data_IF_326678736738
#
_entry.id   IF_326678736738
#
_cell.length_a   1.000
_cell.length_b   1.000
_cell.length_c   1.000
_cell.angle_alpha   90.00
_cell.angle_beta   90.00
_cell.angle_gamma   90.00
#
_symmetry.space_group_name_H-M   'P 1'
#
loop_
_entity.id
_entity.type
_entity.pdbx_description
1 polymer ?
#
# COMPACT_ATOMS: atom_id res chain seq x y z
N UNK A 1 0.72 -37.90 -5.46
CA UNK A 1 1.47 -39.30 -5.97
C UNK A 1 2.12 -40.46 -5.18
N UNK A 2 2.54 -39.98 -3.89
CA UNK A 2 3.36 -40.49 -2.60
C UNK A 2 2.02 -41.31 -2.26
N UNK A 3 0.56 -41.22 -1.89
CA UNK A 3 -0.11 -42.27 -1.44
C UNK A 3 -0.67 -43.08 -2.25
N UNK A 4 -0.72 -43.00 -3.73
CA UNK A 4 -1.16 -43.74 -4.49
C UNK A 4 0.09 -45.15 -4.77
N UNK A 5 1.56 -44.37 -4.94
CA UNK A 5 2.25 -45.39 -4.89
C UNK A 5 2.35 -46.01 -3.90
N UNK A 6 1.99 -45.70 -2.58
CA UNK A 6 2.53 -46.47 -1.39
C UNK A 6 1.44 -47.65 -1.56
N UNK A 7 0.06 -46.96 -1.79
CA UNK A 7 -1.24 -48.03 -1.95
C UNK A 7 -0.75 -48.91 -2.38
N UNK A 8 -0.09 -48.78 -4.01
CA UNK A 8 -0.02 -49.95 -5.30
C UNK A 8 0.88 -50.93 -4.98
N UNK A 9 2.62 -50.52 -4.03
CA UNK A 9 3.20 -51.20 -3.49
C UNK A 9 3.19 -52.20 -2.30
N UNK A 10 1.41 -51.83 -1.24
CA UNK A 10 1.14 -52.55 -0.09
C UNK A 10 0.40 -53.09 -0.47
N UNK A 11 -0.35 -53.25 -2.01
CA UNK A 11 -1.70 -53.64 -2.69
C UNK A 11 -1.16 -55.08 -3.18
N UNK A 12 0.15 -54.74 -4.14
CA UNK A 12 0.86 -55.93 -4.85
C UNK A 12 1.78 -56.59 -3.48
N UNK A 13 1.96 -56.49 -2.97
CA UNK A 13 2.29 -57.10 -1.61
C UNK A 13 1.42 -58.19 -1.24
N UNK A 14 0.65 -57.54 -0.92
CA UNK A 14 -1.01 -58.13 0.09
C UNK A 14 -1.46 -59.48 -1.39
N UNK A 15 -1.76 -59.04 -2.59
CA UNK A 15 -2.04 -59.74 -3.67
C UNK A 15 -0.98 -60.95 -3.78
N UNK A 16 0.31 -60.79 -3.76
CA UNK A 16 1.39 -61.62 -3.62
C UNK A 16 1.30 -62.56 -2.40
N UNK A 17 1.18 -62.26 -1.55
CA UNK A 17 1.00 -63.06 -0.46
C UNK A 17 -0.09 -63.39 0.02
N UNK A 18 -1.32 -63.19 -0.74
CA UNK A 18 -2.78 -64.14 -1.36
C UNK A 18 -2.73 -65.43 -1.78
N UNK A 19 -1.37 -65.42 -2.67
CA UNK A 19 -1.22 -66.93 -3.40
C UNK A 19 -0.16 -67.57 -2.52
N UNK A 20 -0.69 -68.74 -1.96
CA UNK A 20 0.26 -69.96 -1.54
C UNK A 20 0.18 -71.07 -2.57
N UNK A 21 1.38 -71.45 -2.73
CA UNK A 21 0.91 -72.81 -3.50
C UNK A 21 0.24 -73.07 -4.30
N UNK A 22 -0.48 -72.14 -4.86
CA UNK A 22 -1.43 -72.09 -5.98
C UNK A 22 -3.09 -72.26 -5.38
N UNK A 23 -2.90 -72.32 -4.11
CA UNK A 23 -4.15 -72.06 -3.18
C UNK A 23 -4.18 -70.39 -2.57
N UNK A 24 -5.32 -69.61 -3.11
CA UNK A 24 -5.78 -68.24 -2.65
C UNK A 24 -6.31 -68.59 -1.03
N UNK A 25 -5.25 -67.55 -0.32
CA UNK A 25 -5.90 -67.69 1.49
C UNK A 25 -7.45 -66.98 1.12
N UNK A 26 -7.69 -66.40 0.14
CA UNK A 26 -9.06 -65.58 0.12
C UNK A 26 -9.99 -66.03 -0.87
N UNK A 27 -10.54 -67.80 -0.39
CA UNK A 27 -11.21 -68.46 -1.63
C UNK A 27 -12.78 -67.57 -2.28
N UNK A 28 -13.11 -67.06 -1.21
CA UNK A 28 -14.43 -67.00 -1.14
C UNK A 28 -14.38 -65.21 -2.76
N UNK A 29 -13.20 -64.74 -3.08
CA UNK A 29 -13.01 -63.73 -4.23
C UNK A 29 -12.93 -64.68 -5.63
N UNK A 30 -13.10 -65.77 -5.72
CA UNK A 30 -13.24 -66.51 -6.79
C UNK A 30 -12.25 -66.48 -8.03
N UNK A 31 -11.14 -66.57 -8.12
CA UNK A 31 -9.99 -66.41 -9.44
C UNK A 31 -10.44 -66.75 -10.58
N UNK A 32 -11.17 -67.57 -10.96
CA UNK A 32 -11.55 -68.03 -12.00
C UNK A 32 -12.15 -66.94 -12.81
N UNK A 33 -12.07 -65.96 -12.63
CA UNK A 33 -13.74 -65.27 -13.00
C UNK A 33 -12.89 -63.72 -12.63
N UNK A 34 -11.52 -63.73 -13.20
CA UNK A 34 -11.17 -62.41 -12.22
C UNK A 34 -10.34 -61.34 -13.05
N UNK A 35 -11.04 -60.69 -13.45
CA UNK A 35 -10.25 -59.07 -14.12
C UNK A 35 -9.31 -58.92 -13.78
N UNK A 36 -8.36 -58.02 -15.08
CA UNK A 36 -6.63 -58.14 -15.29
C UNK A 36 -6.37 -57.22 -13.75
N UNK A 37 -7.36 -56.66 -13.52
CA UNK A 37 -7.17 -55.43 -12.03
C UNK A 37 -6.69 -56.43 -10.41
N UNK A 38 -7.16 -57.66 -10.15
CA UNK A 38 -7.36 -58.56 -9.18
C UNK A 38 -6.71 -60.15 -9.65
N UNK A 39 -5.61 -60.34 -10.61
CA UNK A 39 -5.10 -61.07 -10.68
C UNK A 39 -4.00 -61.61 -10.14
N UNK A 40 -4.30 -62.81 -9.23
CA UNK A 40 -2.83 -62.60 -8.41
C UNK A 40 -1.73 -63.61 -9.30
N UNK A 41 -1.88 -64.13 -10.05
CA UNK A 41 -1.03 -64.70 -10.63
C UNK A 41 0.23 -64.06 -11.93
N UNK A 42 -0.45 -62.46 -11.70
CA UNK A 42 -0.01 -61.10 -12.66
C UNK A 42 0.10 -60.23 -11.59
N UNK A 43 0.52 -60.32 -10.21
CA UNK A 43 0.61 -59.39 -9.32
C UNK A 43 1.10 -57.77 -9.89
N UNK A 44 2.06 -58.10 -10.39
CA UNK A 44 3.00 -56.49 -10.75
C UNK A 44 2.34 -56.51 -11.58
N UNK A 45 1.62 -56.07 -12.52
CA UNK A 45 0.70 -55.80 -13.74
C UNK A 45 -0.55 -55.09 -12.68
N UNK A 46 -1.14 -56.15 -11.94
CA UNK A 46 -2.28 -55.25 -10.85
C UNK A 46 -2.00 -54.53 -9.87
N UNK A 47 -1.15 -54.33 -9.24
CA UNK A 47 -0.01 -53.71 -8.84
C UNK A 47 0.04 -51.91 -9.45
N UNK A 48 0.36 -52.25 -10.73
CA UNK A 48 0.60 -50.72 -11.96
C UNK A 48 -0.80 -50.24 -11.76
N UNK A 49 -1.61 -50.77 -12.26
CA UNK A 49 -3.16 -50.97 -12.82
C UNK A 49 -3.62 -50.30 -11.55
N UNK A 50 -3.52 -50.59 -10.55
CA UNK A 50 -3.98 -50.03 -9.25
C UNK A 50 -3.53 -48.55 -8.82
N UNK A 51 -1.99 -48.70 -9.25
CA UNK A 51 -1.22 -47.27 -9.08
C UNK A 51 -1.59 -46.22 -10.26
N UNK A 52 -1.96 -46.67 -11.42
CA UNK A 52 -3.05 -46.28 -12.85
C UNK A 52 -4.23 -45.48 -11.91
N UNK A 53 -5.52 -46.36 -11.54
CA UNK A 53 -6.06 -46.18 -11.27
C UNK A 53 -6.38 -45.32 -9.88
N UNK A 54 -5.84 -45.43 -9.25
CA UNK A 54 -5.35 -44.74 -7.59
C UNK A 54 -4.81 -42.93 -8.29
N UNK A 55 -4.00 -43.15 -8.89
CA UNK A 55 -3.26 -41.95 -9.85
C UNK A 55 -4.62 -41.14 -10.42
N UNK A 56 -5.41 -41.64 -11.36
CA UNK A 56 -6.81 -41.18 -11.54
C UNK A 56 -8.04 -40.63 -10.65
N UNK A 57 -7.82 -41.30 -9.56
CA UNK A 57 -8.89 -41.10 -8.01
C UNK A 57 -8.43 -40.05 -7.74
N UNK A 58 -6.67 -39.61 -7.37
CA UNK A 58 -6.00 -38.28 -6.83
C UNK A 58 -6.15 -37.52 -7.67
N UNK A 59 -6.03 -36.92 -8.40
CA UNK A 59 -5.71 -35.95 -9.61
C UNK A 59 -6.59 -35.13 -9.34
N UNK A 60 -7.64 -35.28 -9.29
CA UNK A 60 -8.87 -34.11 -8.36
C UNK A 60 -8.64 -33.73 -6.91
N UNK A 61 -7.73 -34.00 -6.47
CA UNK A 61 -7.35 -33.43 -4.92
C UNK A 61 -6.57 -31.89 -5.25
N UNK A 62 -6.35 -31.72 -6.40
CA UNK A 62 -5.43 -30.23 -6.93
C UNK A 62 -6.61 -30.07 -7.77
N UNK A 63 -7.41 -29.65 -7.67
CA UNK A 63 -8.57 -29.21 -8.60
C UNK A 63 -8.26 -27.92 -9.43
N UNK A 64 -7.93 -28.26 -10.73
CA UNK A 64 -7.40 -27.34 -11.89
C UNK A 64 -8.22 -25.90 -11.65
N UNK A 65 -9.46 -26.18 -11.55
CA UNK A 65 -9.95 -25.08 -11.49
C UNK A 65 -9.58 -23.99 -10.59
N UNK A 66 -8.85 -24.45 -8.87
CA UNK A 66 -8.50 -23.50 -8.09
C UNK A 66 -7.35 -22.31 -8.71
N UNK A 67 -6.88 -23.00 -9.55
CA UNK A 67 -5.68 -21.83 -10.26
C UNK A 67 -6.36 -21.00 -11.06
N UNK A 68 -7.22 -21.07 -11.98
CA UNK A 68 -7.88 -20.36 -12.75
C UNK A 68 -9.00 -19.50 -11.83
N UNK A 69 -9.59 -19.94 -10.68
CA UNK A 69 -10.25 -19.19 -9.55
C UNK A 69 -9.66 -18.10 -9.25
N UNK A 70 -8.34 -18.13 -8.54
CA UNK A 70 -7.68 -17.15 -7.99
C UNK A 70 -7.18 -16.20 -9.21
N UNK A 71 -6.57 -16.70 -9.90
CA UNK A 71 -6.49 -15.53 -11.65
C UNK A 71 -7.82 -14.42 -11.33
N UNK A 72 -8.82 -15.08 -11.53
CA UNK A 72 -9.97 -14.48 -11.62
C UNK A 72 -10.31 -13.49 -10.40
N UNK A 73 -10.58 -13.94 -9.04
CA UNK A 73 -10.00 -13.13 -7.84
C UNK A 73 -9.42 -11.91 -8.22
N UNK A 74 -7.90 -11.85 -8.47
CA UNK A 74 -6.58 -11.11 -8.59
C UNK A 74 -7.21 -10.06 -9.35
N UNK A 75 -7.43 -10.56 -10.98
CA UNK A 75 -8.40 -9.33 -11.50
C UNK A 75 -9.49 -8.46 -11.19
N UNK A 76 -10.42 -9.33 -10.49
CA UNK A 76 -11.82 -8.46 -9.65
C UNK A 76 -11.41 -7.38 -9.16
N UNK A 77 -9.84 -8.20 -8.02
CA UNK A 77 -9.45 -7.53 -6.91
C UNK A 77 -9.16 -5.84 -7.54
N UNK A 78 -8.31 -5.98 -8.60
CA UNK A 78 -8.04 -5.02 -9.60
C UNK A 78 -8.74 -4.47 -9.54
N UNK A 79 -9.53 -4.48 -10.44
CA UNK A 79 -10.78 -4.14 -11.29
C UNK A 79 -11.68 -2.69 -9.86
N UNK A 80 -11.66 -3.53 -8.47
CA UNK A 80 -11.86 -2.84 -7.24
C UNK A 80 -11.09 -1.30 -7.00
N UNK A 81 -10.41 -1.71 -6.52
CA UNK A 81 -8.92 -0.67 -6.57
C UNK A 81 -8.75 0.42 -8.23
N UNK A 82 -9.47 0.05 -9.30
CA UNK A 82 -9.45 1.33 -10.26
C UNK A 82 -10.50 1.71 -10.05
N UNK A 83 -11.79 1.31 -9.62
CA UNK A 83 -13.33 1.79 -8.92
C UNK A 83 -13.39 2.54 -7.48
N UNK A 84 -12.68 2.36 -6.93
CA UNK A 84 -12.53 3.86 -5.57
C UNK A 84 -12.16 5.01 -6.06
N UNK A 85 -13.32 5.77 -5.64
CA UNK A 85 -13.76 7.05 -5.53
C UNK A 85 -12.27 7.56 -4.00
N UNK A 86 -12.35 7.12 -3.25
CA UNK A 86 -11.45 7.36 -2.21
C UNK A 86 -10.08 7.65 -2.41
N UNK A 87 -9.57 7.00 -3.98
CA UNK A 87 -8.63 6.84 -4.46
C UNK A 87 -8.36 7.40 -5.73
N UNK A 88 -9.37 8.66 -5.77
CA UNK A 88 -9.46 9.65 -7.21
C UNK A 88 -9.09 10.45 -6.93
N UNK A 89 -7.81 11.39 -7.42
CA UNK A 89 -7.73 12.71 -7.64
C UNK A 89 -8.10 13.44 -8.63
N UNK A 90 -9.42 14.64 -8.23
CA UNK A 90 -9.88 15.29 -8.64
C UNK A 90 -9.29 16.36 -9.36
N UNK A 91 -8.28 16.90 -9.46
CA UNK A 91 -7.42 18.18 -9.67
C UNK A 91 -6.80 18.04 -10.90
N UNK A 92 -6.27 16.43 -11.52
CA UNK A 92 -5.76 16.01 -12.32
C UNK A 92 -6.67 14.92 -13.43
N UNK A 93 -7.85 14.44 -12.74
CA UNK A 93 -8.54 13.83 -13.15
C UNK A 93 -8.44 12.58 -13.35
N UNK A 94 -7.25 11.97 -12.34
CA UNK A 94 -6.54 10.87 -12.42
C UNK A 94 -7.53 9.72 -11.66
N UNK A 95 -8.19 8.61 -11.58
CA UNK A 95 -8.36 7.25 -10.58
C UNK A 95 -6.88 6.56 -10.42
N UNK A 96 -7.20 5.91 -9.62
CA UNK A 96 -6.16 4.67 -8.86
C UNK A 96 -6.18 3.46 -10.07
N UNK A 97 -4.88 3.19 -10.56
CA UNK A 97 -4.91 2.57 -11.76
C UNK A 97 -3.88 1.07 -11.39
N UNK A 98 -4.80 -0.34 -10.59
CA UNK A 98 -3.53 -1.17 -11.10
C UNK A 98 -2.93 -1.89 -12.23
N UNK A 99 -1.82 -1.70 -12.66
CA UNK A 99 -1.40 -2.60 -13.49
C UNK A 99 -1.02 -3.71 -13.50
N UNK A 100 -1.02 -4.10 -12.65
CA UNK A 100 -0.50 -5.84 -12.58
C UNK A 100 -1.23 -6.40 -11.38
N UNK A 101 -2.28 -7.28 -11.41
CA UNK A 101 -3.25 -8.16 -10.30
C UNK A 101 -2.70 -8.60 -9.40
N UNK A 102 -1.27 -9.12 -10.24
CA UNK A 102 -0.68 -10.78 -9.29
C UNK A 102 -0.26 -10.44 -7.94
N UNK A 103 0.07 -8.60 -7.31
CA UNK A 103 0.67 -8.00 -6.67
C UNK A 103 -0.43 -7.05 -5.69
N UNK A 104 -1.53 -7.67 -6.11
CA UNK A 104 -2.26 -7.26 -4.72
C UNK A 104 -2.54 -7.66 -3.58
N UNK A 105 -2.26 -8.89 -3.23
CA UNK A 105 -2.06 -9.43 -1.97
C UNK A 105 -0.84 -9.30 -0.90
N UNK A 106 0.15 -8.64 -2.36
CA UNK A 106 1.64 -8.01 -1.56
C UNK A 106 1.47 -6.94 -0.81
N UNK A 107 0.24 -5.77 -1.53
CA UNK A 107 -0.06 -4.83 -1.02
C UNK A 107 -0.21 -4.70 0.70
N UNK A 108 -0.79 -5.93 0.90
CA UNK A 108 -1.38 -6.45 2.38
C UNK A 108 -0.35 -6.86 3.64
N UNK A 109 0.94 -7.03 2.36
CA UNK A 109 2.21 -7.62 3.33
C UNK A 109 3.23 -6.58 3.54
N UNK A 110 3.34 -5.26 3.10
CA UNK A 110 4.02 -3.96 3.05
C UNK A 110 4.73 -3.66 4.37
N UNK A 111 5.72 -4.08 4.50
CA UNK A 111 6.96 -3.67 5.98
C UNK A 111 6.95 -2.08 5.87
N UNK A 112 8.18 -2.08 4.94
CA UNK A 112 8.80 -0.67 4.06
C UNK A 112 8.39 0.22 2.98
N UNK A 113 8.60 1.20 3.66
CA UNK A 113 7.93 2.34 2.04
C UNK A 113 9.44 2.86 1.95
N UNK A 114 9.61 3.12 0.97
CA UNK A 114 10.84 3.81 0.28
C UNK A 114 10.19 4.65 -0.72
N UNK A 115 10.36 5.91 -0.10
CA UNK A 115 9.36 7.02 -0.98
C UNK A 115 10.64 8.47 -1.22
N UNK A 116 10.31 8.66 -2.78
CA UNK A 116 11.00 9.73 -2.68
C UNK A 116 11.03 10.81 -2.34
N UNK A 117 11.80 12.16 -2.35
CA UNK A 117 11.48 13.18 -1.79
C UNK A 117 10.61 14.09 -2.53
N UNK A 118 10.92 14.43 -4.12
CA UNK A 118 10.46 15.31 -4.68
C UNK A 118 9.10 14.69 -5.89
N UNK A 119 8.32 15.46 -5.73
CA UNK A 119 7.23 14.85 -6.55
C UNK A 119 6.57 13.49 -6.17
N UNK A 120 6.65 13.11 -4.87
CA UNK A 120 6.05 12.57 -4.10
C UNK A 120 5.50 13.20 -3.41
N UNK A 121 6.65 13.25 -1.70
CA UNK A 121 6.36 14.34 -0.68
C UNK A 121 6.04 15.46 -0.77
N UNK A 122 6.95 16.33 -2.14
CA UNK A 122 6.93 17.42 -2.09
C UNK A 122 6.17 17.91 -3.55
N UNK A 123 5.41 18.99 -3.17
CA UNK A 123 4.92 19.49 -4.99
C UNK A 123 5.68 20.37 -5.63
N UNK A 124 7.11 20.31 -5.76
CA UNK A 124 8.03 21.48 -5.94
C UNK A 124 7.80 22.90 -6.18
N UNK A 125 6.98 22.98 -5.29
CA UNK A 125 6.32 24.43 -4.86
C UNK A 125 6.66 25.32 -3.50
N UNK A 126 7.45 26.14 -3.67
CA UNK A 126 7.90 26.84 -2.36
C UNK A 126 7.20 28.10 -1.91
N UNK A 127 6.46 28.18 -0.74
CA UNK A 127 5.49 29.48 -0.17
C UNK A 127 6.33 30.06 0.97
N UNK A 128 6.19 31.35 0.52
CA UNK A 128 7.13 32.62 1.90
C UNK A 128 5.59 32.04 3.00
N UNK A 129 5.87 31.72 3.58
CA UNK A 129 5.08 31.43 5.02
C UNK A 129 5.14 32.21 6.70
N UNK A 130 6.62 32.65 7.35
CA UNK A 130 6.86 33.13 8.05
C UNK A 130 8.12 33.25 8.13
N UNK A 131 9.12 34.45 8.72
CA UNK A 131 9.89 35.50 9.00
C UNK A 131 10.47 35.52 10.09
N UNK A 132 12.00 35.98 10.46
CA UNK A 132 11.98 36.45 11.52
C UNK A 132 13.06 37.73 11.15
N UNK A 133 12.49 39.03 11.61
CA UNK A 133 13.31 40.01 11.65
C UNK A 133 14.27 40.87 12.48
N UNK A 134 14.90 41.25 13.00
CA UNK A 134 15.62 41.30 14.06
C UNK A 134 15.01 40.88 15.56
N UNK A 135 14.90 39.80 15.51
CA UNK A 135 14.94 38.48 16.92
C UNK A 135 13.04 38.45 16.91
N UNK A 136 12.46 39.51 16.11
CA UNK A 136 10.72 39.56 16.04
C UNK A 136 10.20 38.07 15.13
N UNK A 137 9.42 37.49 15.17
CA UNK A 137 8.98 36.50 14.23
C UNK A 137 7.57 37.07 13.86
N UNK A 138 7.59 36.68 12.75
CA UNK A 138 6.84 36.70 11.61
C UNK A 138 6.06 36.38 11.15
N UNK A 139 4.74 36.52 10.85
CA UNK A 139 3.68 35.10 9.87
C UNK A 139 2.90 34.26 10.85
N UNK A 140 1.89 34.36 10.67
CA UNK A 140 0.66 34.06 11.99
C UNK A 140 -0.18 32.72 11.02
N UNK A 141 0.36 31.95 9.84
CA UNK A 141 0.07 31.62 9.15
C UNK A 141 0.39 29.70 9.51
N UNK A 142 -0.94 29.21 10.26
CA UNK A 142 -0.27 27.81 10.64
C UNK A 142 -0.34 26.63 9.40
N UNK A 143 0.83 26.19 10.02
CA UNK A 143 0.85 25.29 8.53
C UNK A 143 0.44 23.85 8.61
N UNK A 144 -0.17 22.98 8.03
CA UNK A 144 -0.20 21.58 7.64
C UNK A 144 0.69 20.69 9.08
N UNK A 145 1.68 20.81 8.59
CA UNK A 145 2.62 20.33 9.59
C UNK A 145 2.80 20.72 11.21
N UNK A 146 2.69 21.78 11.13
CA UNK A 146 2.71 22.31 13.00
C UNK A 146 1.01 21.81 13.46
N UNK A 147 0.05 22.11 12.63
CA UNK A 147 -1.41 21.26 13.15
C UNK A 147 -0.90 19.69 13.65
N UNK A 148 -0.23 19.03 12.76
CA UNK A 148 -0.49 17.82 12.72
C UNK A 148 0.61 17.88 14.13
N UNK A 149 1.75 18.16 14.02
CA UNK A 149 2.42 17.84 15.38
C UNK A 149 2.04 18.62 16.57
N UNK A 150 1.30 19.19 16.65
CA UNK A 150 0.50 19.43 17.61
C UNK A 150 -0.50 18.76 18.10
N UNK A 151 -1.33 17.90 17.51
CA UNK A 151 -1.84 16.73 17.33
C UNK A 151 -1.02 15.42 18.49
N UNK A 152 0.06 15.60 17.68
CA UNK A 152 1.18 14.68 18.00
C UNK A 152 1.68 14.55 19.43
N UNK A 153 1.75 15.33 19.61
CA UNK A 153 2.37 16.32 20.70
C UNK A 153 1.43 16.46 22.40
N UNK A 154 0.44 16.60 22.18
CA UNK A 154 -0.84 16.97 22.93
C UNK A 154 -0.43 18.32 23.62
N UNK A 155 0.29 19.53 22.31
CA UNK A 155 0.13 20.58 23.12
C UNK A 155 -0.53 21.21 22.42
N UNK A 156 -1.29 22.61 23.61
CA UNK A 156 -1.86 23.68 22.78
C UNK A 156 -1.58 24.43 21.25
N UNK A 157 -2.02 24.70 20.25
CA UNK A 157 -1.78 25.48 19.38
C UNK A 157 -1.21 26.45 20.05
N UNK A 158 0.04 27.56 19.74
CA UNK A 158 -0.08 28.22 20.67
C UNK A 158 -0.97 29.37 20.48
N UNK A 159 -1.70 29.97 21.46
CA UNK A 159 -2.60 31.46 21.63
C UNK A 159 -2.33 32.26 21.12
N UNK A 160 -3.82 32.73 20.00
CA UNK A 160 -2.97 33.95 19.08
C UNK A 160 -4.12 33.71 17.96
N UNK A 161 -4.11 32.28 17.33
CA UNK A 161 -5.24 31.82 16.35
C UNK A 161 -6.50 31.52 16.94
N UNK A 162 -7.20 32.47 15.98
CA UNK A 162 -8.48 31.76 16.03
C UNK A 162 -9.50 29.94 15.29
N UNK A 163 -9.62 29.70 16.45
CA UNK A 163 -10.24 28.33 16.31
C UNK A 163 -11.34 28.70 15.15
N UNK A 164 -11.25 28.51 13.64
CA UNK A 164 -11.96 28.56 12.52
C UNK A 164 -12.39 27.20 12.85
N UNK A 165 -13.72 27.29 13.63
CA UNK A 165 -14.40 26.28 13.59
C UNK A 165 -14.81 25.63 12.34
N UNK A 166 -14.80 24.47 11.68
CA UNK A 166 -15.14 23.78 10.58
C UNK A 166 -16.60 24.65 10.19
N UNK A 167 -17.45 25.47 10.45
CA UNK A 167 -18.48 25.51 9.70
C UNK A 167 -18.65 27.36 8.98
N UNK A 168 -17.39 27.86 9.18
CA UNK A 168 -17.12 29.18 8.74
C UNK A 168 -16.56 29.46 7.46
N UNK A 169 -16.59 28.99 6.39
CA UNK A 169 -16.15 29.20 4.73
C UNK A 169 -16.08 30.71 4.31
N UNK A 170 -17.35 31.12 4.72
CA UNK A 170 -18.07 32.41 3.80
C UNK A 170 -18.14 33.45 4.40
N UNK A 171 -16.91 33.22 5.37
CA UNK A 171 -16.31 35.22 5.59
C UNK A 171 -14.71 35.56 5.73
N UNK A 172 -13.52 34.49 4.63
CA UNK A 172 -12.52 35.34 4.63
C UNK A 172 -12.78 36.21 3.65
N UNK A 173 -12.70 37.36 3.49
CA UNK A 173 -12.65 38.28 2.26
C UNK A 173 -11.98 38.26 1.72
N UNK A 174 -12.14 37.99 0.22
CA UNK A 174 -10.83 38.02 -0.86
C UNK A 174 -10.24 39.70 -0.86
N UNK A 175 -9.63 39.46 -0.66
CA UNK A 175 -8.42 40.40 -0.64
C UNK A 175 -7.43 39.89 -1.07
N UNK A 176 -7.20 40.33 -2.35
CA UNK A 176 -6.09 39.83 -3.78
C UNK A 176 -5.96 38.28 -3.83
N UNK A 177 -5.41 38.64 -5.19
CA UNK A 177 -4.65 37.54 -6.18
C UNK A 177 -3.91 36.61 -5.56
N UNK A 178 -4.01 35.76 -5.09
CA UNK A 178 -3.02 34.86 -4.25
C UNK A 178 -1.92 34.39 -5.06
N UNK A 179 -0.75 35.48 -4.77
CA UNK A 179 0.37 35.39 -5.47
C UNK A 179 1.11 33.65 -5.22
N UNK A 180 1.17 32.81 -6.40
CA UNK A 180 1.79 31.46 -6.63
C UNK A 180 2.95 31.95 -5.89
N UNK A 181 3.13 31.19 -4.29
CA UNK A 181 4.54 30.93 -3.36
C UNK A 181 4.44 32.46 -2.55
N UNK A 182 3.24 32.78 -2.18
CA UNK A 182 2.67 33.77 -1.42
C UNK A 182 2.15 33.28 -0.34
N UNK A 183 2.57 32.95 0.85
CA UNK A 183 0.96 32.11 1.50
C UNK A 183 1.49 33.16 3.43
N UNK A 184 1.74 34.26 3.19
CA UNK A 184 2.37 35.06 4.43
C UNK A 184 1.33 35.86 4.95
N UNK A 185 0.81 35.99 5.72
CA UNK A 185 -0.38 36.27 6.69
C UNK A 185 0.57 37.07 7.87
N UNK A 186 0.35 38.00 7.92
CA UNK A 186 0.32 39.21 9.53
C UNK A 186 -0.08 40.45 9.38
N UNK A 187 -1.33 40.78 9.69
CA UNK A 187 -1.03 42.24 10.39
C UNK A 187 -0.67 43.17 10.37
N UNK A 188 0.66 43.12 11.60
CA UNK A 188 1.91 44.02 11.72
C UNK A 188 2.94 44.40 10.64
N UNK A 189 2.88 43.62 9.20
CA UNK A 189 3.90 44.08 8.16
C UNK A 189 3.03 44.23 7.11
N UNK A 190 1.97 43.33 6.86
CA UNK A 190 1.13 43.30 5.58
C UNK A 190 0.48 44.80 5.58
N UNK A 191 -0.38 45.32 4.89
CA UNK A 191 -0.69 46.46 4.10
C UNK A 191 -0.48 47.84 4.65
N UNK A 192 1.16 48.00 4.66
CA UNK A 192 1.64 48.94 4.92
C UNK A 192 2.04 49.72 6.81
N UNK A 193 1.22 48.43 7.43
CA UNK A 193 1.50 48.62 8.75
C UNK A 193 3.01 48.43 9.47
N UNK A 194 3.97 47.82 8.69
CA UNK A 194 5.32 47.87 8.83
C UNK A 194 6.42 48.79 9.33
N UNK A 195 5.62 50.21 8.93
CA UNK A 195 5.97 51.33 9.39
C UNK A 195 5.99 51.54 10.84
N UNK A 196 5.14 51.11 11.17
CA UNK A 196 4.40 51.32 13.12
C UNK A 196 5.11 50.24 13.88
N UNK A 197 5.98 49.28 13.32
CA UNK A 197 6.94 48.15 14.06
C UNK A 197 8.44 48.76 14.43
N UNK A 198 8.75 48.15 15.38
CA UNK A 198 10.18 48.69 16.13
C UNK A 198 10.98 48.00 15.03
N UNK A 199 11.93 48.83 14.38
CA UNK A 199 12.94 48.75 13.48
C UNK A 199 12.27 48.59 12.28
N UNK A 200 11.62 49.15 11.85
CA UNK A 200 10.83 49.31 10.62
C UNK A 200 12.19 49.47 9.25
N UNK A 201 12.92 50.48 9.66
CA UNK A 201 14.40 50.69 8.80
C UNK A 201 14.80 48.88 8.09
N UNK A 202 15.38 48.15 9.22
CA UNK A 202 15.54 46.64 8.99
C UNK A 202 14.70 45.94 8.30
N UNK A 203 13.30 46.25 8.66
CA UNK A 203 12.28 45.42 7.65
C UNK A 203 12.16 45.79 6.66
N UNK A 204 12.56 47.06 6.23
CA UNK A 204 12.17 47.55 4.80
C UNK A 204 13.87 46.54 4.20
N UNK A 205 14.90 47.20 4.63
CA UNK A 205 15.69 46.16 3.98
C UNK A 205 16.07 44.73 4.05
N UNK A 206 15.20 43.92 4.75
CA UNK A 206 15.29 42.62 4.85
C UNK A 206 14.46 42.56 3.77
N UNK A 207 13.31 43.06 3.47
CA UNK A 207 12.28 43.04 2.28
C UNK A 207 12.79 43.33 0.89
N UNK A 208 13.50 44.27 0.54
CA UNK A 208 14.00 44.90 -0.47
C UNK A 208 15.50 43.51 -0.91
N UNK A 209 16.01 42.96 0.19
CA UNK A 209 17.09 41.66 -0.27
C UNK A 209 16.46 40.49 -0.51
N UNK A 210 15.43 40.49 0.24
CA UNK A 210 14.48 39.25 -0.28
C UNK A 210 13.99 39.38 -1.52
N UNK A 211 13.85 40.40 -2.09
CA UNK A 211 12.99 40.76 -3.24
C UNK A 211 14.03 41.22 -4.45
N UNK A 212 15.65 41.26 -4.21
CA UNK A 212 16.54 41.10 -5.32
C UNK A 212 17.48 39.71 -5.26
N UNK A 213 17.32 39.02 -3.87
CA UNK A 213 18.57 38.10 -4.20
C UNK A 213 17.58 36.41 -3.20
N UNK A 214 16.38 36.58 -3.21
CA UNK A 214 15.33 35.21 -2.97
C UNK A 214 15.95 34.41 -1.54
N UNK A 215 16.89 35.01 -0.98
CA UNK A 215 18.14 34.43 -0.11
C UNK A 215 18.43 35.75 0.99
N UNK A 216 17.95 36.03 2.33
CA UNK A 216 18.44 37.21 3.51
C UNK A 216 19.39 35.97 4.39
N UNK A 217 20.59 36.34 4.52
CA UNK A 217 21.19 35.71 5.75
C UNK A 217 22.02 36.71 6.54
N UNK A 218 21.08 36.45 7.94
CA UNK A 218 21.85 37.75 8.54
C UNK A 218 23.24 38.03 8.87
N UNK A 219 23.66 38.74 9.11
CA UNK A 219 24.87 38.49 9.59
C UNK A 219 25.07 39.24 11.33
N UNK A 220 25.95 39.03 12.02
CA UNK A 220 26.27 39.64 12.81
C UNK A 220 27.35 40.59 13.48
N UNK A 221 27.33 41.53 13.44
CA UNK A 221 28.64 42.48 13.37
C UNK A 221 29.02 41.94 15.10
N UNK A 222 30.25 40.94 14.90
CA UNK A 222 31.27 41.03 16.17
C UNK A 222 32.06 42.50 16.69
N UNK A 223 31.03 43.70 17.26
CA UNK A 223 31.48 44.34 17.51
C UNK A 223 31.85 44.85 19.36
#
# INVERSE_FOLDING_TARGET
FLIAFVGSVVFGITTKKDLKNGIMKRWYLKPDDSNVFFNPKKSTIAALLHFLTALMLYSYLIPISLYVSIEIVKVLQSHFINQDIEMYYEEADKPAHARTSNLNEELGQVDTILSDKTGTLTCNSMEFIKCSVAGTAYGRGITEVERAMAKRTGSPLPNGFVVGDEENEENVTETGSGIKGFNFKDDRIMNGNWVHEPHSDVIQKFFQLLAVCHTVIPEVDEE
#
